data_IF_709196983572
#
_entry.id   IF_709196983572
#
_cell.length_a   1.000
_cell.length_b   1.000
_cell.length_c   1.000
_cell.angle_alpha   90.00
_cell.angle_beta   90.00
_cell.angle_gamma   90.00
#
_symmetry.space_group_name_H-M   'P 1'
#
loop_
_entity.id
_entity.type
_entity.pdbx_description
1 polymer ?
#
# COMPACT_ATOMS: atom_id res chain seq x y z
N UNK A 1 -39.58 21.48 -26.85
CA UNK A 1 -39.16 20.41 -25.42
C UNK A 1 -38.13 19.83 -25.74
N UNK A 2 -37.92 18.98 -26.75
CA UNK A 2 -37.23 17.81 -26.81
C UNK A 2 -35.47 18.10 -27.15
N UNK A 3 -35.42 19.10 -27.45
CA UNK A 3 -34.22 19.52 -27.69
C UNK A 3 -33.54 20.14 -26.21
N UNK A 4 -34.12 20.02 -25.36
CA UNK A 4 -33.59 20.70 -24.18
C UNK A 4 -32.99 19.26 -22.87
N UNK A 5 -33.65 18.25 -23.52
CA UNK A 5 -33.74 16.72 -22.68
C UNK A 5 -32.56 16.35 -23.34
N UNK A 6 -31.65 16.51 -24.46
CA UNK A 6 -30.76 15.30 -24.71
C UNK A 6 -29.31 16.27 -23.91
N UNK A 7 -29.49 17.76 -23.78
CA UNK A 7 -28.12 18.01 -22.93
C UNK A 7 -28.44 17.36 -21.60
N UNK A 8 -29.07 17.69 -21.04
CA UNK A 8 -29.67 17.82 -19.87
C UNK A 8 -28.74 16.17 -19.05
N UNK A 9 -29.47 15.01 -19.96
CA UNK A 9 -29.29 13.71 -20.07
C UNK A 9 -27.76 13.51 -19.99
N UNK A 10 -27.23 14.10 -21.05
CA UNK A 10 -25.35 14.38 -21.12
C UNK A 10 -24.59 14.86 -20.21
N UNK A 11 -25.06 15.88 -19.44
CA UNK A 11 -24.60 16.21 -18.57
C UNK A 11 -24.89 15.53 -16.96
N UNK A 12 -25.77 15.21 -17.38
CA UNK A 12 -26.26 13.78 -15.76
C UNK A 12 -25.38 12.88 -15.87
N UNK A 13 -24.64 11.79 -17.43
CA UNK A 13 -24.41 10.89 -17.55
C UNK A 13 -22.82 11.03 -16.95
N UNK A 14 -22.23 12.49 -17.62
CA UNK A 14 -20.71 13.17 -17.59
C UNK A 14 -20.47 13.31 -15.56
N UNK A 15 -21.42 13.74 -14.95
CA UNK A 15 -21.63 13.36 -13.27
C UNK A 15 -21.49 12.18 -13.04
N UNK A 16 -22.31 11.45 -13.79
CA UNK A 16 -21.96 9.90 -13.27
C UNK A 16 -20.59 8.94 -13.51
N UNK A 17 -19.60 9.71 -14.75
CA UNK A 17 -18.57 9.04 -14.68
C UNK A 17 -17.25 9.46 -13.86
N UNK A 18 -17.42 11.08 -13.66
CA UNK A 18 -16.74 11.69 -12.41
C UNK A 18 -16.66 11.21 -10.92
N UNK A 19 -17.97 10.05 -10.88
CA UNK A 19 -18.01 9.72 -9.57
C UNK A 19 -17.47 8.62 -9.26
N UNK A 20 -16.49 7.56 -10.11
CA UNK A 20 -15.84 6.74 -9.96
C UNK A 20 -13.92 7.08 -9.79
N UNK A 21 -14.18 8.22 -8.94
CA UNK A 21 -13.16 8.56 -8.41
C UNK A 21 -11.94 7.23 -7.77
N UNK A 22 -11.15 7.05 -8.65
CA UNK A 22 -10.43 5.83 -8.41
C UNK A 22 -10.19 5.84 -6.32
N UNK A 23 -11.20 4.92 -5.53
CA UNK A 23 -10.66 4.94 -4.10
C UNK A 23 -9.23 4.04 -4.37
N UNK A 24 -8.55 4.89 -3.78
CA UNK A 24 -7.17 4.41 -3.65
C UNK A 24 -7.33 3.49 -2.07
N UNK A 25 -6.76 1.87 -2.47
CA UNK A 25 -7.69 1.06 -1.56
C UNK A 25 -6.56 1.84 0.00
N UNK A 26 -6.88 1.75 1.15
CA UNK A 26 -6.14 2.72 2.04
C UNK A 26 -5.72 1.01 2.47
N UNK A 27 -4.44 1.21 2.88
CA UNK A 27 -3.78 -0.07 3.06
C UNK A 27 -4.43 -0.96 4.63
N UNK A 28 -4.62 -1.60 4.88
CA UNK A 28 -5.42 -2.16 5.94
C UNK A 28 -4.44 -1.93 7.21
N UNK A 29 -4.75 -1.63 8.43
CA UNK A 29 -4.03 -1.70 9.73
C UNK A 29 -3.85 -2.91 10.33
N UNK A 30 -2.66 -3.50 10.45
CA UNK A 30 -2.87 -4.43 11.47
C UNK A 30 -2.66 -4.21 12.68
N UNK A 31 -3.57 -4.68 13.49
CA UNK A 31 -4.09 -4.22 14.96
C UNK A 31 -2.89 -6.06 15.65
N UNK A 32 -2.04 -5.22 16.80
CA UNK A 32 -1.31 -6.13 17.61
C UNK A 32 -2.17 -6.06 19.22
N UNK A 33 -2.14 -7.35 19.64
CA UNK A 33 -2.30 -7.70 21.13
C UNK A 33 -0.72 -7.29 21.83
N UNK A 34 -0.97 -6.05 22.52
CA UNK A 34 -0.05 -5.69 23.20
C UNK A 34 0.63 -6.99 24.12
N UNK A 35 0.01 -7.89 24.28
CA UNK A 35 0.34 -9.39 25.17
C UNK A 35 0.99 -10.62 24.25
N UNK A 36 1.09 -10.45 23.08
CA UNK A 36 1.73 -11.15 22.15
C UNK A 36 2.71 -12.05 22.91
N UNK A 37 2.72 -13.04 22.14
CA UNK A 37 4.63 -13.79 23.07
C UNK A 37 4.85 -13.98 21.54
N UNK A 38 4.11 -13.96 20.31
CA UNK A 38 4.73 -14.24 19.21
C UNK A 38 4.42 -13.62 18.08
N UNK A 39 5.47 -13.32 17.24
CA UNK A 39 5.61 -12.58 15.94
C UNK A 39 4.23 -12.60 15.28
N UNK A 40 3.83 -11.54 14.58
CA UNK A 40 2.52 -11.42 14.30
C UNK A 40 2.52 -11.48 12.40
N UNK A 41 2.20 -12.51 11.91
CA UNK A 41 2.63 -12.24 10.62
C UNK A 41 1.89 -10.85 9.62
N UNK A 42 2.43 -10.45 9.03
CA UNK A 42 2.14 -9.12 7.87
C UNK A 42 0.80 -9.47 7.52
N UNK A 43 -0.45 -9.32 7.46
CA UNK A 43 -1.19 -10.06 6.23
C UNK A 43 -1.71 -9.15 4.49
N UNK A 44 -1.49 -7.96 5.03
CA UNK A 44 -1.34 -7.09 3.21
C UNK A 44 -0.30 -6.10 3.69
N UNK A 45 0.66 -5.97 2.58
CA UNK A 45 1.23 -4.95 2.36
C UNK A 45 1.60 -4.59 0.73
N UNK A 46 1.81 -3.16 0.64
CA UNK A 46 2.10 -2.37 -0.70
C UNK A 46 3.52 -2.87 -1.08
N UNK A 47 3.81 -2.75 -2.44
CA UNK A 47 4.85 -3.00 -2.81
C UNK A 47 5.56 -2.00 -3.95
N UNK A 48 6.21 -1.72 -4.08
CA UNK A 48 7.14 -1.15 -5.06
C UNK A 48 8.50 -1.47 -5.67
N UNK A 49 9.24 -2.01 -6.93
CA UNK A 49 10.28 -2.34 -7.08
C UNK A 49 10.90 -0.74 -7.70
N UNK A 50 12.00 -0.70 -7.04
CA UNK A 50 12.80 0.89 -7.51
C UNK A 50 14.34 -0.27 -8.04
N UNK A 51 14.06 -0.60 -9.41
CA UNK A 51 15.29 -1.14 -10.15
C UNK A 51 16.54 -0.51 -10.19
N UNK A 52 16.80 0.70 -10.58
CA UNK A 52 17.59 1.42 -10.21
C UNK A 52 18.14 1.77 -8.94
N UNK A 53 17.52 1.98 -7.95
CA UNK A 53 17.46 2.33 -6.44
C UNK A 53 17.58 3.62 -6.38
N UNK A 54 16.54 4.54 -7.20
CA UNK A 54 16.85 5.93 -7.14
C UNK A 54 16.12 6.49 -6.21
N UNK A 55 15.33 6.16 -5.55
CA UNK A 55 13.73 6.62 -4.95
C UNK A 55 14.69 6.69 -3.22
N UNK A 56 14.65 8.03 -3.09
CA UNK A 56 14.05 8.42 -1.65
C UNK A 56 13.11 7.77 -0.76
N UNK A 57 12.92 7.65 0.66
CA UNK A 57 12.41 6.96 0.98
C UNK A 57 10.94 8.21 1.01
N UNK A 58 10.90 9.30 1.14
CA UNK A 58 9.80 10.10 1.28
C UNK A 58 9.04 10.25 -0.63
N UNK A 59 10.42 9.74 -1.36
CA UNK A 59 9.46 9.55 -2.64
C UNK A 59 8.91 8.09 -2.70
N UNK A 60 9.23 7.08 -2.52
CA UNK A 60 8.89 5.74 -2.54
C UNK A 60 7.72 5.41 -1.61
N UNK A 61 7.47 6.33 -0.29
CA UNK A 61 6.15 6.60 0.29
C UNK A 61 5.46 7.39 -0.79
N UNK A 62 5.42 7.98 -1.32
CA UNK A 62 4.09 8.86 -2.00
C UNK A 62 4.18 8.33 -3.55
N UNK A 63 4.49 7.78 -3.79
CA UNK A 63 4.55 6.05 -4.88
C UNK A 63 3.79 5.16 -4.45
N UNK A 64 3.96 5.04 -3.50
CA UNK A 64 2.99 3.64 -2.65
C UNK A 64 1.58 3.89 -2.45
N UNK A 65 1.85 5.08 -1.59
CA UNK A 65 0.38 6.05 -1.81
C UNK A 65 -1.17 5.83 -2.88
N UNK A 66 -0.21 6.01 -4.10
CA UNK A 66 -0.69 6.32 -5.27
C UNK A 66 -0.90 5.25 -6.03
N UNK A 67 -0.25 4.31 -6.07
CA UNK A 67 -0.39 2.96 -6.97
C UNK A 67 0.08 2.37 -6.31
N UNK A 68 0.82 1.89 -5.29
CA UNK A 68 1.36 0.50 -5.02
C UNK A 68 0.62 -0.46 -5.41
N UNK A 69 1.58 -1.50 -5.62
CA UNK A 69 0.78 -2.78 -5.64
C UNK A 69 0.66 -3.71 -4.29
N UNK A 70 -1.10 -3.76 -3.82
CA UNK A 70 -1.55 -4.48 -2.80
C UNK A 70 -1.21 -6.01 -3.24
N UNK A 71 -0.46 -6.54 -1.92
CA UNK A 71 -0.26 -7.88 -1.71
C UNK A 71 -0.68 -8.84 -0.65
N UNK A 72 -1.34 -9.85 -0.50
CA UNK A 72 -1.72 -10.06 0.42
C UNK A 72 -0.56 -11.54 0.73
N UNK A 73 -0.39 -11.46 2.48
CA UNK A 73 0.46 -12.68 3.21
C UNK A 73 1.99 -12.10 2.75
N UNK A 74 3.05 -12.75 3.17
CA UNK A 74 4.15 -12.98 2.56
C UNK A 74 5.37 -12.28 1.21
N UNK A 75 5.50 -11.16 1.41
CA UNK A 75 5.77 -10.66 0.15
C UNK A 75 6.72 -12.06 -0.59
N UNK A 76 6.20 -12.20 -1.59
CA UNK A 76 7.54 -13.04 -3.16
C UNK A 76 8.30 -11.95 -3.79
N UNK A 77 9.25 -12.03 -3.53
CA UNK A 77 10.16 -11.03 -4.34
C UNK A 77 11.33 -11.35 -5.25
N UNK A 78 11.36 -13.22 -5.08
CA UNK A 78 12.11 -13.61 -6.11
C UNK A 78 13.49 -12.85 -5.84
N UNK A 79 14.54 -13.75 -6.97
CA UNK A 79 15.36 -13.08 -6.80
C UNK A 79 15.78 -11.98 -7.53
N UNK A 80 16.66 -11.19 -7.29
CA UNK A 80 16.03 -9.93 -7.96
C UNK A 80 17.52 -8.50 -7.19
N UNK A 81 18.28 -8.08 -8.17
CA UNK A 81 18.60 -6.75 -7.65
C UNK A 81 18.34 -5.31 -7.57
N UNK A 82 17.12 -5.61 -7.59
CA UNK A 82 16.06 -4.49 -7.49
C UNK A 82 16.06 -3.70 -6.32
N UNK A 83 15.98 -2.59 -5.47
CA UNK A 83 15.41 -2.29 -4.25
C UNK A 83 13.98 -2.58 -4.18
N UNK A 84 13.50 -3.11 -3.41
CA UNK A 84 12.00 -3.33 -2.64
C UNK A 84 11.63 -2.41 -1.64
N UNK A 85 10.71 -1.61 -1.50
CA UNK A 85 9.81 -1.09 -0.68
C UNK A 85 8.50 -1.49 -0.23
N UNK A 86 8.44 -1.92 0.57
CA UNK A 86 7.21 -2.29 1.63
C UNK A 86 6.44 -1.74 2.01
N UNK A 87 5.81 -1.42 2.40
CA UNK A 87 4.59 -0.46 3.14
C UNK A 87 3.72 -1.40 3.74
N UNK A 88 3.11 -1.01 5.03
CA UNK A 88 2.06 -1.79 5.75
C UNK A 88 2.13 -0.84 6.86
N UNK A 89 0.59 -1.00 7.41
CA UNK A 89 0.53 -0.12 7.97
C UNK A 89 -0.15 -0.95 9.64
N UNK A 90 0.13 -0.14 10.98
CA UNK A 90 -0.03 -1.34 12.26
C UNK A 90 -0.43 -0.01 13.27
N UNK A 91 -1.83 -0.54 13.72
CA UNK A 91 -2.95 0.12 14.23
C UNK A 91 -1.64 -0.22 15.77
N UNK A 92 -0.89 0.73 16.79
CA UNK A 92 -0.47 0.75 17.57
C UNK A 92 -1.60 1.02 19.04
N UNK A 93 -1.77 0.41 19.51
CA UNK A 93 -1.93 0.55 21.24
C UNK A 93 -1.84 0.36 22.06
N UNK A 94 -0.80 1.14 22.58
CA UNK A 94 -0.09 1.22 24.03
C UNK A 94 1.23 1.89 23.77
N UNK A 95 2.25 2.16 24.36
CA UNK A 95 3.55 2.71 24.25
C UNK A 95 4.54 1.84 24.22
N UNK A 96 4.60 0.65 24.32
CA UNK A 96 5.57 -0.19 24.15
C UNK A 96 6.46 -0.33 22.84
N UNK A 97 7.75 -0.88 22.86
CA UNK A 97 8.41 -0.60 21.90
C UNK A 97 7.69 -1.48 20.69
N UNK A 98 7.92 -1.80 19.68
CA UNK A 98 7.64 -3.00 18.33
C UNK A 98 9.18 -2.72 17.38
N UNK A 99 8.85 -4.57 17.47
CA UNK A 99 10.16 -4.84 16.67
C UNK A 99 9.49 -5.53 15.53
N UNK A 100 10.25 -5.57 14.27
CA UNK A 100 9.99 -5.85 13.02
C UNK A 100 11.43 -7.09 13.04
N UNK A 101 10.66 -8.40 12.68
CA UNK A 101 11.36 -9.32 12.11
C UNK A 101 11.12 -10.30 10.82
N UNK A 102 12.51 -9.76 10.36
CA UNK A 102 12.62 -9.98 8.88
C UNK A 102 13.05 -11.81 8.87
N UNK A 103 12.27 -12.72 8.65
CA UNK A 103 12.62 -14.27 8.00
C UNK A 103 13.10 -14.24 6.98
N UNK A 104 13.74 -13.71 6.68
CA UNK A 104 14.84 -14.18 4.85
C UNK A 104 16.07 -14.07 5.44
N UNK A 105 16.67 -15.21 4.93
CA UNK A 105 18.32 -15.14 5.43
C UNK A 105 19.06 -14.40 3.60
N UNK A 106 17.96 -14.54 2.85
CA UNK A 106 18.50 -13.52 1.09
C UNK A 106 18.74 -12.36 1.21
N UNK A 107 18.08 -11.33 2.31
CA UNK A 107 18.47 -10.12 2.17
C UNK A 107 19.46 -9.56 2.46
N UNK A 108 20.51 -8.71 1.88
CA UNK A 108 21.45 -8.33 1.86
C UNK A 108 20.83 -7.20 3.01
N UNK A 109 20.25 -6.03 3.08
CA UNK A 109 19.75 -4.79 3.24
C UNK A 109 18.93 -4.50 3.53
N UNK A 110 18.41 -3.77 4.65
CA UNK A 110 17.08 -3.47 4.94
C UNK A 110 17.52 -1.92 5.83
N UNK A 111 16.73 -0.49 5.34
CA UNK A 111 16.30 0.23 5.99
C UNK A 111 14.88 0.15 6.48
N UNK A 112 14.63 1.21 7.69
CA UNK A 112 13.53 1.52 7.98
C UNK A 112 13.45 2.99 8.43
#
# INVERSE_FOLDING_TARGET
MRVFLRPLLALLLSALLLCTAARADALPGLSLDPNALQPVPVPHSQLLEDRDARLSAVQAMAQLRSGGVLQQGNPRLGYSGSTWWIAFSIDKQGGDALSLVIDNPFVDNVQL
#
